data_IF_198990664791
#
_entry.id   IF_198990664791
#
_cell.length_a   1.000
_cell.length_b   1.000
_cell.length_c   1.000
_cell.angle_alpha   90.00
_cell.angle_beta   90.00
_cell.angle_gamma   90.00
#
_symmetry.space_group_name_H-M   'P 1'
#
loop_
_entity.id
_entity.type
_entity.pdbx_description
1 polymer ?
#
# COMPACT_ATOMS: atom_id res chain seq x y z
N UNK A 1 -66.86 -16.49 2.43
CA UNK A 1 -66.53 -16.41 0.81
C UNK A 1 -65.53 -15.28 1.64
N UNK A 2 -64.05 -15.70 1.26
CA UNK A 2 -62.89 -14.75 1.48
C UNK A 2 -62.82 -13.06 2.05
N UNK A 3 -61.81 -13.14 2.85
CA UNK A 3 -60.33 -12.68 2.16
C UNK A 3 -60.33 -11.05 1.88
N UNK A 4 -59.44 -10.55 2.30
CA UNK A 4 -58.37 -10.40 2.93
C UNK A 4 -57.32 -8.73 2.76
N UNK A 5 -56.44 -8.76 4.04
CA UNK A 5 -55.31 -8.02 4.10
C UNK A 5 -54.89 -6.72 2.91
N UNK A 6 -54.43 -5.92 2.88
CA UNK A 6 -53.83 -4.60 2.71
C UNK A 6 -52.53 -5.23 1.58
N UNK A 7 -52.82 -4.97 0.27
CA UNK A 7 -51.77 -4.61 -0.54
C UNK A 7 -51.04 -3.22 -0.31
N UNK A 8 -49.58 -3.02 -0.02
CA UNK A 8 -48.49 -2.16 0.01
C UNK A 8 -48.15 -1.67 -1.27
N UNK A 9 -47.74 -0.23 -1.87
CA UNK A 9 -46.81 0.37 -2.93
C UNK A 9 -45.56 0.38 -2.77
N UNK A 10 -44.87 -0.61 -3.63
CA UNK A 10 -43.50 -0.68 -3.92
C UNK A 10 -43.26 0.95 -4.23
N UNK A 11 -42.12 1.05 -3.57
CA UNK A 11 -40.36 1.74 -4.59
C UNK A 11 -39.33 1.64 -4.13
N UNK A 12 -38.60 1.29 -5.33
CA UNK A 12 -37.29 1.13 -6.10
C UNK A 12 -35.77 0.86 -4.51
N UNK A 13 -34.95 0.08 -4.16
CA UNK A 13 -33.97 -0.21 -3.96
C UNK A 13 -33.35 -0.03 -5.98
N UNK A 14 -31.81 0.19 -6.18
CA UNK A 14 -30.80 -0.91 -5.83
C UNK A 14 -29.74 -0.44 -5.07
N UNK A 15 -29.79 -0.61 -3.93
CA UNK A 15 -28.31 -0.97 -3.11
C UNK A 15 -27.27 -1.78 -3.91
N UNK A 16 -25.82 -1.21 -3.91
CA UNK A 16 -24.52 -1.83 -4.20
C UNK A 16 -24.61 -3.58 -4.39
N UNK A 17 -24.08 -3.71 -5.77
CA UNK A 17 -23.91 -5.25 -5.73
C UNK A 17 -22.29 -5.67 -5.11
N UNK A 18 -22.57 -6.25 -3.74
CA UNK A 18 -21.78 -6.82 -2.84
C UNK A 18 -21.23 -8.48 -3.34
N UNK A 19 -20.25 -8.68 -4.27
CA UNK A 19 -19.63 -9.88 -4.39
C UNK A 19 -19.20 -10.37 -3.30
N UNK A 20 -20.25 -11.05 -2.58
CA UNK A 20 -19.31 -12.16 -1.33
C UNK A 20 -21.02 -13.75 -1.65
N UNK A 21 -20.16 -14.21 -2.63
CA UNK A 21 -20.62 -15.75 -2.82
C UNK A 21 -20.83 -16.16 -1.72
N UNK A 22 -22.17 -16.50 -1.79
CA UNK A 22 -23.36 -17.91 -0.79
C UNK A 22 -22.21 -19.18 -0.35
N UNK A 23 -21.47 -19.02 0.38
CA UNK A 23 -21.24 -20.21 1.16
C UNK A 23 -21.74 -20.96 1.78
N UNK A 24 -22.69 -22.22 1.13
CA UNK A 24 -23.86 -23.03 1.49
C UNK A 24 -23.18 -24.56 1.15
N UNK A 25 -22.65 -25.27 2.01
CA UNK A 25 -23.44 -26.58 1.80
C UNK A 25 -22.90 -27.53 3.42
N UNK A 26 -23.56 -28.01 3.65
CA UNK A 26 -23.10 -29.32 4.93
C UNK A 26 -23.14 -30.28 4.33
N UNK A 27 -22.11 -31.11 4.30
CA UNK A 27 -21.98 -32.63 4.14
C UNK A 27 -20.45 -32.88 4.61
N UNK A 28 -20.89 -33.83 5.43
CA UNK A 28 -20.12 -35.13 6.44
C UNK A 28 -20.38 -36.65 5.72
N UNK A 29 -18.38 -36.85 5.29
CA UNK A 29 -18.51 -37.53 4.12
C UNK A 29 -16.58 -37.75 4.17
N UNK A 30 -16.28 -39.00 4.68
CA UNK A 30 -14.65 -39.29 4.90
C UNK A 30 -14.28 -40.00 3.11
N UNK A 31 -13.45 -39.58 2.79
CA UNK A 31 -12.75 -40.14 1.48
C UNK A 31 -11.64 -39.77 0.49
N UNK A 32 -10.47 -39.98 0.65
CA UNK A 32 -9.43 -39.60 -0.67
C UNK A 32 -8.87 -38.26 -0.38
N UNK A 33 -7.41 -38.73 -0.30
CA UNK A 33 -6.33 -38.28 -0.55
C UNK A 33 -5.88 -38.40 -1.94
N UNK A 34 -5.92 -37.24 -2.60
CA UNK A 34 -5.24 -38.09 -4.39
C UNK A 34 -4.13 -36.55 -3.62
N UNK A 35 -2.98 -36.46 -3.65
CA UNK A 35 -2.31 -36.29 -3.98
C UNK A 35 -1.21 -36.32 -5.93
N UNK A 36 -1.64 -34.88 -6.11
CA UNK A 36 -1.48 -34.44 -7.77
C UNK A 36 -1.65 -33.12 -8.49
N UNK A 37 -0.36 -32.53 -9.04
CA UNK A 37 -0.97 -31.03 -9.22
C UNK A 37 0.29 -30.54 -8.81
N UNK A 38 1.84 -30.56 -9.21
CA UNK A 38 2.60 -29.85 -9.59
C UNK A 38 1.96 -28.30 -10.62
N UNK A 39 1.39 -27.67 -9.59
CA UNK A 39 0.75 -26.30 -10.58
C UNK A 39 2.04 -25.56 -10.86
N UNK A 40 2.69 -25.41 -12.05
CA UNK A 40 3.52 -24.03 -12.41
C UNK A 40 2.54 -23.26 -12.65
N UNK A 41 2.73 -22.31 -11.72
CA UNK A 41 2.06 -20.98 -11.13
C UNK A 41 2.96 -19.92 -11.60
N UNK A 42 3.49 -20.03 -13.21
CA UNK A 42 4.12 -18.90 -13.63
C UNK A 42 2.56 -17.87 -13.67
N UNK A 43 2.74 -17.59 -12.54
CA UNK A 43 1.46 -16.65 -12.48
C UNK A 43 2.57 -15.08 -13.27
N UNK A 44 2.77 -15.07 -13.88
CA UNK A 44 2.62 -13.58 -14.27
C UNK A 44 1.82 -12.52 -14.52
N UNK A 45 1.86 -12.57 -13.20
CA UNK A 45 0.26 -11.50 -12.80
C UNK A 45 1.30 -10.21 -13.18
N UNK A 46 1.05 -9.60 -14.50
CA UNK A 46 1.05 -8.03 -14.87
C UNK A 46 -0.60 -7.69 -14.59
N UNK A 47 -0.62 -6.60 -13.27
CA UNK A 47 -1.73 -6.29 -12.43
C UNK A 47 -1.72 -5.36 -13.80
N UNK A 48 -3.28 -5.40 -13.92
CA UNK A 48 -3.53 -4.62 -15.35
C UNK A 48 -4.52 -4.24 -13.96
N UNK A 49 -4.19 -3.58 -12.89
CA UNK A 49 -5.07 -3.17 -12.11
C UNK A 49 -4.52 -1.40 -11.71
N UNK A 50 -5.22 -0.40 -11.78
CA UNK A 50 -5.06 0.65 -11.77
C UNK A 50 -4.30 0.67 -10.50
N UNK A 51 -3.24 1.40 -9.87
CA UNK A 51 -2.17 1.35 -8.81
C UNK A 51 -2.74 2.34 -8.25
N UNK A 52 -3.08 2.47 -6.94
CA UNK A 52 -3.52 3.42 -5.81
C UNK A 52 -2.29 3.44 -4.93
N UNK A 53 -1.76 4.81 -5.17
CA UNK A 53 -0.78 4.94 -3.86
C UNK A 53 -1.03 6.32 -3.13
N UNK A 54 -1.14 6.28 -1.99
CA UNK A 54 -1.45 6.99 -0.55
C UNK A 54 0.07 8.19 -0.43
N UNK A 55 -0.03 9.41 -0.21
CA UNK A 55 1.12 9.87 -0.22
C UNK A 55 0.86 10.78 0.57
N UNK A 56 1.83 10.75 1.67
CA UNK A 56 1.62 11.72 3.18
C UNK A 56 2.76 12.93 3.04
N UNK A 57 2.64 13.99 3.54
CA UNK A 57 3.97 14.50 3.64
C UNK A 57 3.91 15.92 4.30
N UNK A 58 4.62 16.52 4.92
CA UNK A 58 4.38 17.75 6.30
C UNK A 58 4.83 19.18 5.33
N UNK A 59 4.73 18.74 4.19
CA UNK A 59 4.61 20.52 2.93
C UNK A 59 3.03 20.88 2.44
N UNK A 60 2.71 20.99 3.63
CA UNK A 60 1.24 21.49 3.58
C UNK A 60 0.98 23.40 3.22
N UNK A 61 2.13 24.07 3.07
CA UNK A 61 1.98 25.34 2.76
C UNK A 61 2.91 25.54 1.58
N UNK A 62 2.96 26.73 0.49
CA UNK A 62 3.81 27.25 -0.08
C UNK A 62 5.36 27.79 -0.05
N UNK A 63 6.33 27.01 -0.46
CA UNK A 63 6.13 26.93 -2.14
C UNK A 63 5.82 25.91 -2.05
N UNK A 64 6.38 24.90 -1.45
CA UNK A 64 5.89 23.01 -1.62
C UNK A 64 4.92 22.52 -1.82
N UNK A 65 3.53 22.92 -1.11
CA UNK A 65 2.45 22.25 -1.81
C UNK A 65 1.66 22.36 -2.88
N UNK A 66 2.04 23.39 -3.65
CA UNK A 66 2.12 23.10 -5.50
C UNK A 66 2.95 22.33 -6.02
N UNK A 67 4.12 22.70 -5.69
CA UNK A 67 4.57 21.45 -6.48
C UNK A 67 4.89 19.91 -6.44
N UNK A 68 4.29 19.35 -5.49
CA UNK A 68 4.02 17.86 -5.24
C UNK A 68 2.94 17.71 -6.07
N UNK A 69 1.85 18.69 -5.76
CA UNK A 69 0.14 18.49 -6.76
C UNK A 69 1.16 18.30 -7.92
N UNK A 70 1.86 18.92 -8.80
CA UNK A 70 2.27 19.24 -9.90
C UNK A 70 3.18 18.34 -10.49
N UNK A 71 3.73 17.70 -9.40
CA UNK A 71 4.91 16.81 -9.82
C UNK A 71 3.66 15.11 -9.66
N UNK A 72 2.93 14.95 -8.70
CA UNK A 72 1.84 13.88 -8.85
C UNK A 72 1.05 14.03 -10.09
N UNK A 73 0.38 14.83 -10.86
CA UNK A 73 0.38 15.39 -11.80
C UNK A 73 0.61 14.85 -12.95
N UNK A 74 2.15 15.13 -13.21
CA UNK A 74 2.89 14.77 -14.61
C UNK A 74 3.11 13.37 -14.05
N UNK A 75 3.13 12.44 -12.97
CA UNK A 75 3.86 11.28 -12.70
C UNK A 75 2.04 10.41 -13.56
N UNK A 76 1.22 10.72 -12.84
CA UNK A 76 -0.06 10.09 -13.21
C UNK A 76 0.02 10.30 -14.72
N UNK A 77 0.10 11.83 -15.25
CA UNK A 77 -0.13 11.84 -17.01
C UNK A 77 0.59 11.02 -17.56
N UNK A 78 2.15 10.51 -17.18
CA UNK A 78 3.01 9.93 -17.89
C UNK A 78 2.68 8.27 -17.37
N UNK A 79 2.10 7.98 -16.44
CA UNK A 79 1.81 6.43 -16.26
C UNK A 79 0.05 6.38 -16.00
N UNK A 80 -0.13 5.66 -17.14
CA UNK A 80 -1.67 5.44 -17.44
C UNK A 80 -1.94 3.83 -16.14
N UNK A 81 -2.59 4.08 -15.35
CA UNK A 81 -3.21 3.24 -14.42
C UNK A 81 -2.75 3.44 -13.52
N UNK A 82 -2.15 4.78 -12.86
CA UNK A 82 -1.23 4.96 -11.53
C UNK A 82 -2.16 6.46 -10.78
N UNK A 83 -2.57 6.36 -9.50
CA UNK A 83 -3.40 6.95 -9.25
C UNK A 83 -2.53 7.79 -8.20
N UNK A 84 -2.11 8.36 -7.52
CA UNK A 84 -1.42 9.51 -6.62
C UNK A 84 -2.82 10.20 -5.40
N UNK A 85 -3.08 9.64 -4.51
CA UNK A 85 -3.59 10.61 -3.23
C UNK A 85 -2.92 11.11 -2.52
N UNK A 86 -2.46 12.69 -2.65
CA UNK A 86 -1.64 13.07 -1.50
C UNK A 86 -2.60 13.63 -0.59
N UNK A 87 -1.56 13.71 1.07
CA UNK A 87 -2.32 13.95 2.06
C UNK A 87 -1.55 14.88 2.86
N UNK A 88 -1.46 16.40 2.55
CA UNK A 88 -0.85 17.33 3.94
C UNK A 88 -1.26 17.07 4.71
N UNK A 89 -0.31 16.88 5.17
CA UNK A 89 -0.59 17.17 7.19
C UNK A 89 0.29 18.39 7.76
N UNK A 90 -0.04 18.77 8.83
CA UNK A 90 1.11 19.45 9.77
C UNK A 90 1.57 19.07 10.43
N UNK A 91 2.93 19.25 11.08
CA UNK A 91 3.71 18.22 11.65
C UNK A 91 3.35 17.55 12.93
N UNK A 92 2.52 17.96 13.92
CA UNK A 92 2.39 17.48 14.71
C UNK A 92 1.24 16.62 14.47
N UNK A 93 0.13 16.69 13.54
CA UNK A 93 -0.76 15.83 13.26
C UNK A 93 -0.32 14.81 12.24
N UNK A 94 0.54 15.11 11.36
CA UNK A 94 1.55 14.06 10.84
C UNK A 94 2.27 12.95 11.98
N UNK A 95 2.56 13.49 12.63
CA UNK A 95 3.45 12.32 13.76
C UNK A 95 2.41 11.43 14.48
N UNK A 96 1.14 12.25 15.47
CA UNK A 96 0.15 11.67 15.96
C UNK A 96 0.24 10.70 14.89
N UNK A 97 -0.86 11.34 13.48
CA UNK A 97 -1.41 10.03 12.82
C UNK A 97 -0.55 9.02 11.82
N UNK A 98 0.71 9.16 11.94
CA UNK A 98 1.62 8.11 11.53
C UNK A 98 2.02 7.20 12.20
N UNK A 99 2.35 7.30 13.54
CA UNK A 99 2.32 6.53 14.87
C UNK A 99 1.29 5.63 14.77
N UNK A 100 -0.35 6.23 14.94
CA UNK A 100 -1.29 5.63 14.78
C UNK A 100 -1.60 4.32 13.72
N UNK A 101 -1.47 4.82 12.54
CA UNK A 101 -1.47 4.03 11.33
C UNK A 101 -0.49 2.95 11.09
N UNK A 102 0.79 3.21 11.74
CA UNK A 102 1.74 2.40 11.73
C UNK A 102 1.42 1.25 13.01
N UNK A 103 0.98 1.78 14.24
CA UNK A 103 0.75 0.39 15.19
C UNK A 103 -0.40 -0.24 14.58
N UNK A 104 -1.49 0.08 14.16
CA UNK A 104 -2.47 -0.71 13.50
C UNK A 104 -2.13 -1.50 12.07
N UNK A 105 -1.22 -1.64 11.85
CA UNK A 105 -0.21 -1.97 10.83
C UNK A 105 -0.76 -1.68 9.31
N UNK A 106 -1.16 -0.38 9.11
CA UNK A 106 -1.84 -0.17 7.79
C UNK A 106 -0.68 1.46 7.35
N UNK A 107 0.25 1.66 7.49
CA UNK A 107 1.18 3.12 6.96
C UNK A 107 0.48 3.10 5.56
N UNK A 108 1.12 4.47 5.45
CA UNK A 108 0.60 4.82 3.68
C UNK A 108 1.79 4.29 2.80
N UNK A 109 1.07 4.24 1.44
CA UNK A 109 2.16 3.40 0.76
C UNK A 109 4.24 4.40 0.79
N UNK A 110 3.77 6.04 0.62
CA UNK A 110 4.53 6.72 0.51
C UNK A 110 4.85 7.75 1.93
N UNK A 111 5.76 8.13 2.57
CA UNK A 111 5.64 8.69 3.59
C UNK A 111 6.51 9.48 3.98
N UNK A 112 6.77 11.31 4.28
CA UNK A 112 8.16 11.61 4.68
C UNK A 112 8.80 11.43 5.91
N UNK A 113 9.75 11.02 5.90
CA UNK A 113 10.98 11.17 6.85
C UNK A 113 11.84 12.02 6.89
N UNK A 114 12.29 12.19 8.12
CA UNK A 114 13.33 13.84 8.52
C UNK A 114 14.60 12.62 8.16
N UNK A 115 14.75 11.56 8.08
CA UNK A 115 16.05 10.32 7.87
C UNK A 115 16.94 10.42 9.38
N UNK A 116 18.20 9.74 9.43
CA UNK A 116 19.06 9.59 10.62
C UNK A 116 18.08 8.50 11.54
N UNK A 117 18.17 8.84 12.73
CA UNK A 117 17.80 8.18 13.72
C UNK A 117 16.06 7.52 13.59
N UNK A 118 15.65 8.62 13.19
CA UNK A 118 14.18 8.43 13.41
C UNK A 118 13.76 7.04 11.81
N UNK A 119 14.57 7.18 10.52
CA UNK A 119 14.61 6.61 9.47
C UNK A 119 15.13 4.91 9.66
N UNK A 120 15.90 5.26 10.73
CA UNK A 120 16.87 4.01 11.87
C UNK A 120 15.86 2.83 11.95
N UNK A 121 15.24 4.00 13.28
CA UNK A 121 14.13 3.05 14.20
C UNK A 121 13.04 2.12 12.93
N UNK A 122 12.35 3.12 11.96
CA UNK A 122 11.40 2.54 10.89
C UNK A 122 12.38 1.66 10.59
N UNK A 123 13.01 1.77 10.02
CA UNK A 123 14.13 0.40 9.31
C UNK A 123 13.94 -0.76 10.20
N UNK A 124 13.96 -0.78 11.62
CA UNK A 124 14.06 -1.78 12.59
C UNK A 124 13.06 -2.59 12.85
N UNK A 125 12.10 -1.20 12.66
CA UNK A 125 10.70 -2.05 13.13
C UNK A 125 9.77 -2.53 11.58
N UNK A 126 10.79 -2.54 10.62
CA UNK A 126 10.03 -3.16 9.40
C UNK A 126 9.05 -2.42 8.61
N UNK A 127 8.91 -0.86 8.95
CA UNK A 127 8.07 -0.27 8.39
C UNK A 127 8.92 0.34 7.13
N UNK A 128 9.97 0.19 6.70
CA UNK A 128 10.42 0.91 5.23
C UNK A 128 11.03 0.05 4.28
N UNK A 129 10.52 -0.17 3.29
CA UNK A 129 11.19 -1.21 2.08
C UNK A 129 12.80 -0.79 1.32
N UNK A 130 13.21 -1.22 1.39
CA UNK A 130 14.85 -1.54 1.13
C UNK A 130 14.87 -0.65 -0.35
N UNK A 131 15.07 -0.01 -0.66
CA UNK A 131 15.07 0.29 -2.28
C UNK A 131 16.45 0.47 -3.04
N UNK A 132 17.14 0.29 -2.20
CA UNK A 132 18.70 -0.24 -2.68
C UNK A 132 19.02 -0.42 -3.76
N UNK A 133 18.55 -1.05 -3.97
CA UNK A 133 18.47 -1.80 -5.69
C UNK A 133 17.84 -0.77 -7.04
N UNK A 134 16.66 -0.70 -5.79
CA UNK A 134 15.83 0.09 -7.19
C UNK A 134 16.13 1.78 -7.34
N UNK A 135 17.47 2.47 -6.42
CA UNK A 135 17.74 3.48 -7.08
C UNK A 135 19.04 3.16 -7.61
N UNK A 136 19.75 2.11 -8.38
CA UNK A 136 20.75 1.89 -8.87
C UNK A 136 21.56 2.77 -10.03
N UNK A 137 20.23 3.70 -10.58
CA UNK A 137 20.81 3.75 -11.91
C UNK A 137 20.74 5.38 -11.75
N UNK A 138 19.98 5.51 -10.76
CA UNK A 138 20.30 7.02 -10.18
C UNK A 138 21.38 7.79 -9.08
N UNK A 139 21.70 6.19 -8.30
CA UNK A 139 22.47 6.50 -7.15
C UNK A 139 23.77 7.19 -7.61
N UNK A 140 24.19 6.81 -8.76
CA UNK A 140 25.38 7.78 -8.96
C UNK A 140 25.47 9.65 -9.93
N UNK A 141 24.29 9.75 -10.08
CA UNK A 141 23.48 11.16 -9.73
C UNK A 141 23.49 12.07 -8.44
N UNK A 142 23.50 11.42 -7.36
CA UNK A 142 22.89 11.68 -5.94
C UNK A 142 24.18 12.39 -5.73
N UNK A 143 24.38 13.63 -4.78
CA UNK A 143 25.56 13.92 -3.84
C UNK A 143 25.98 12.89 -2.54
N UNK A 144 27.67 12.35 -2.72
CA UNK A 144 27.97 11.76 -1.35
C UNK A 144 27.06 11.69 -0.25
N UNK A 145 26.77 13.52 -0.07
CA UNK A 145 26.21 13.53 1.47
C UNK A 145 24.92 13.37 1.57
N UNK A 146 24.13 13.10 -0.04
CA UNK A 146 22.93 12.72 0.45
C UNK A 146 22.89 10.83 0.44
N UNK A 147 23.48 10.44 -0.07
CA UNK A 147 23.55 9.16 -0.19
C UNK A 147 24.46 8.40 1.52
N UNK A 148 25.19 9.57 2.47
CA UNK A 148 25.88 9.11 3.25
C UNK A 148 24.76 8.94 4.61
N UNK A 149 23.56 9.32 4.18
CA UNK A 149 22.04 9.25 5.44
C UNK A 149 21.31 7.98 4.75
N UNK A 150 21.49 7.53 3.36
CA UNK A 150 20.23 6.46 3.23
C UNK A 150 21.49 4.97 3.71
N UNK A 151 22.70 4.78 3.08
CA UNK A 151 23.46 3.77 3.08
C UNK A 151 24.06 3.08 4.53
N UNK A 152 23.96 3.84 5.22
CA UNK A 152 24.34 3.56 6.61
C UNK A 152 23.71 2.24 7.04
N UNK A 153 22.28 2.72 6.62
CA UNK A 153 21.32 1.21 7.39
C UNK A 153 21.30 -0.08 6.31
N UNK A 154 21.64 0.17 4.99
CA UNK A 154 21.64 -1.00 3.91
C UNK A 154 23.12 -2.07 4.41
N UNK A 155 23.68 -1.08 4.69
CA UNK A 155 24.93 -2.05 5.16
C UNK A 155 24.73 -2.96 6.14
N UNK A 156 24.05 -2.81 7.14
CA UNK A 156 23.07 -3.60 8.30
C UNK A 156 22.26 -4.85 8.05
N UNK A 157 22.21 -4.93 6.68
CA UNK A 157 20.65 -5.64 6.49
C UNK A 157 21.39 -7.37 5.80
N UNK A 158 22.68 -7.09 5.50
CA UNK A 158 23.42 -7.98 5.14
C UNK A 158 23.99 -8.75 5.05
N UNK A 159 23.46 -9.38 6.52
CA UNK A 159 24.72 -10.73 7.31
C UNK A 159 23.60 -11.41 8.06
N UNK A 160 22.84 -11.89 7.19
CA UNK A 160 22.30 -13.71 8.05
C UNK A 160 22.22 -14.54 6.71
N UNK A 161 22.56 -14.60 6.31
CA UNK A 161 23.55 -16.08 4.86
C UNK A 161 22.91 -16.74 6.21
N UNK A 162 23.32 -17.42 7.04
CA UNK A 162 23.73 -18.86 7.93
C UNK A 162 22.71 -19.89 7.22
N UNK A 163 23.16 -20.41 6.30
CA UNK A 163 23.20 -21.98 6.07
C UNK A 163 22.85 -22.89 7.51
N UNK A 164 21.99 -23.39 7.03
CA UNK A 164 21.75 -25.11 7.87
C UNK A 164 20.36 -25.56 6.61
#
# INVERSE_FOLDING_TARGET
MRAGISEGTAHDDPTYFSRRHILGLAGLGAGAVILGGCSDDDSGGGSSGTAEIEWWHIANTPPMLPVWDELAKSYQSSHTGVTIKITPLENEAYKARLTTVTQAGTPPDLFHTWGGGVLKQQVDAGLVKDISADIADVKSTLTGVAMGRTSSTASRTGCRLTRA
#
